data_IF_003907145296
#
_entry.id   IF_003907145296
#
_cell.length_a   1.000
_cell.length_b   1.000
_cell.length_c   1.000
_cell.angle_alpha   90.00
_cell.angle_beta   90.00
_cell.angle_gamma   90.00
#
_symmetry.space_group_name_H-M   'P 1'
#
loop_
_entity.id
_entity.type
_entity.pdbx_description
1 polymer ?
#
# COMPACT_ATOMS: atom_id res chain seq x y z
N UNK A 1 -20.05 11.68 -9.83
CA UNK A 1 -20.35 11.81 -10.75
C UNK A 1 -21.74 12.80 -10.84
N UNK A 2 -22.71 12.45 -10.61
CA UNK A 2 -23.89 13.01 -10.45
C UNK A 2 -24.23 14.45 -9.72
N UNK A 3 -23.05 14.65 -8.37
CA UNK A 3 -23.01 15.95 -7.92
C UNK A 3 -21.36 16.22 -8.40
N UNK A 4 -20.91 16.20 -9.44
CA UNK A 4 -19.45 16.90 -10.40
C UNK A 4 -18.22 16.34 -9.41
N UNK A 5 -18.45 14.92 -8.28
CA UNK A 5 -17.18 14.43 -8.00
C UNK A 5 -16.68 13.63 -9.17
N UNK A 6 -15.18 13.42 -8.84
CA UNK A 6 -14.43 13.04 -9.96
C UNK A 6 -14.26 11.08 -9.77
N UNK A 7 -14.55 10.51 -10.85
CA UNK A 7 -14.92 9.38 -11.13
C UNK A 7 -13.76 8.60 -10.39
N UNK A 8 -12.44 9.01 -9.71
CA UNK A 8 -11.67 8.23 -8.95
C UNK A 8 -11.67 7.86 -7.77
N UNK A 9 -12.49 9.04 -7.49
CA UNK A 9 -12.65 9.40 -5.93
C UNK A 9 -14.39 8.27 -5.80
N UNK A 10 -15.01 8.57 -6.04
CA UNK A 10 -16.38 7.73 -6.29
C UNK A 10 -16.24 6.76 -6.62
N UNK A 11 -15.25 5.91 -7.03
CA UNK A 11 -15.44 4.18 -7.58
C UNK A 11 -13.71 3.90 -6.52
N UNK A 12 -13.46 5.22 -5.79
CA UNK A 12 -12.56 4.34 -4.61
C UNK A 12 -12.57 3.37 -4.22
N UNK A 13 -11.37 1.87 -4.03
CA UNK A 13 -11.51 1.23 -3.19
C UNK A 13 -12.36 1.84 -1.53
N UNK A 14 -12.97 1.05 -0.85
CA UNK A 14 -12.55 1.11 0.64
C UNK A 14 -10.99 1.07 1.21
N UNK A 15 -11.67 2.60 2.28
CA UNK A 15 -10.29 2.24 2.99
C UNK A 15 -10.46 2.23 4.07
N UNK A 16 -10.18 1.54 5.48
CA UNK A 16 -10.31 1.26 6.34
C UNK A 16 -10.07 2.42 7.71
N UNK A 17 -11.09 2.29 8.50
CA UNK A 17 -10.97 3.60 9.59
C UNK A 17 -10.23 3.81 10.87
N UNK A 18 -8.80 3.04 10.49
CA UNK A 18 -8.40 3.44 11.31
C UNK A 18 -6.65 3.56 10.51
N UNK A 19 -7.12 3.53 8.99
CA UNK A 19 -6.40 3.58 7.81
C UNK A 19 -5.07 2.87 7.86
N UNK A 20 -4.03 3.32 7.97
CA UNK A 20 -2.76 2.38 7.44
C UNK A 20 -1.80 1.83 9.13
N UNK A 21 -2.64 2.14 10.14
CA UNK A 21 -2.52 2.13 11.37
C UNK A 21 -2.58 -0.02 11.17
N UNK A 22 -3.59 -0.49 10.24
CA UNK A 22 -4.01 -1.58 10.89
C UNK A 22 -2.89 -2.65 9.19
N UNK A 23 -2.60 -1.75 8.77
CA UNK A 23 -1.87 -2.17 7.84
C UNK A 23 0.13 -2.54 8.03
N UNK A 24 0.09 -1.95 9.13
CA UNK A 24 1.10 -2.08 9.99
C UNK A 24 1.14 -2.98 10.95
N UNK A 25 1.96 -4.69 10.83
CA UNK A 25 1.63 -5.40 11.82
C UNK A 25 2.94 -4.66 13.21
N UNK A 26 2.45 -4.92 14.23
CA UNK A 26 3.52 -4.79 15.40
C UNK A 26 2.65 -3.27 15.91
N UNK A 27 4.24 -2.87 16.03
CA UNK A 27 4.47 -0.87 16.98
C UNK A 27 4.19 -0.37 15.60
N UNK A 28 3.30 0.79 15.54
CA UNK A 28 3.25 2.03 14.74
C UNK A 28 4.23 2.80 14.48
N UNK A 29 5.29 2.74 13.53
CA UNK A 29 5.96 3.54 13.71
C UNK A 29 5.87 5.08 12.40
N UNK A 30 6.38 5.90 13.12
CA UNK A 30 6.64 7.05 10.97
C UNK A 30 7.59 6.44 10.19
N UNK A 31 8.66 5.61 10.13
CA UNK A 31 9.59 4.53 9.20
C UNK A 31 8.00 3.68 8.62
N UNK A 32 8.07 3.09 9.40
CA UNK A 32 6.79 2.05 8.88
C UNK A 32 5.95 2.38 8.00
N UNK A 33 5.23 3.70 8.63
CA UNK A 33 3.97 4.48 7.92
C UNK A 33 4.40 4.96 6.68
N UNK A 34 5.86 5.01 6.64
CA UNK A 34 5.99 5.58 5.03
C UNK A 34 6.67 4.20 4.37
N UNK A 35 6.77 3.72 5.15
CA UNK A 35 7.02 2.36 3.82
C UNK A 35 5.98 0.93 3.13
N UNK A 36 4.78 1.64 4.14
CA UNK A 36 3.69 1.04 3.99
C UNK A 36 2.77 1.40 2.97
N UNK A 37 3.09 3.19 3.03
CA UNK A 37 2.61 4.07 2.25
C UNK A 37 3.08 4.13 0.57
N UNK A 38 4.70 4.29 0.67
CA UNK A 38 5.06 4.12 -1.11
C UNK A 38 4.66 3.04 -1.69
N UNK A 39 5.22 1.93 -1.15
CA UNK A 39 4.48 0.47 -1.62
C UNK A 39 3.02 0.74 -2.08
N UNK A 40 2.22 1.10 -0.90
CA UNK A 40 0.93 1.29 -1.30
C UNK A 40 0.20 2.07 -2.79
N UNK A 41 0.90 3.08 -2.52
CA UNK A 41 1.16 3.98 -4.09
C UNK A 41 1.47 3.01 -5.32
N UNK A 42 3.09 2.59 -5.43
CA UNK A 42 3.42 1.85 -6.45
C UNK A 42 2.16 0.53 -6.53
N UNK A 43 1.55 0.00 -5.42
CA UNK A 43 0.76 -1.05 -6.19
C UNK A 43 -0.28 -0.64 -6.37
N UNK A 44 -1.39 0.48 -6.15
CA UNK A 44 -2.45 1.43 -6.05
C UNK A 44 -2.00 1.90 -8.43
N UNK A 45 -0.56 1.97 -8.71
CA UNK A 45 -0.59 2.73 -9.40
C UNK A 45 -0.32 1.67 -10.57
N UNK A 46 0.45 0.51 -10.33
CA UNK A 46 0.37 -0.77 -11.47
C UNK A 46 -1.10 -1.37 -11.59
N UNK A 47 -1.88 -1.55 -10.47
CA UNK A 47 -3.20 -1.90 -10.51
C UNK A 47 -4.10 -1.12 -11.41
N UNK A 48 -4.02 0.35 -11.65
CA UNK A 48 -4.67 1.29 -12.30
C UNK A 48 -4.39 1.31 -13.88
N UNK A 49 -2.24 1.24 -14.08
CA UNK A 49 -1.87 0.76 -15.37
C UNK A 49 -2.68 -0.22 -16.34
N UNK A 50 -3.04 -1.53 -15.33
CA UNK A 50 -3.36 -2.55 -16.13
C UNK A 50 -4.91 -2.65 -15.75
N UNK A 51 -5.69 -2.09 -15.57
CA UNK A 51 -7.32 -1.71 -15.70
C UNK A 51 -7.79 -2.36 -14.50
N UNK A 52 -7.24 -2.85 -13.71
CA UNK A 52 -7.76 -3.92 -12.45
C UNK A 52 -8.51 -3.39 -11.49
N UNK A 53 -8.64 -1.72 -11.45
CA UNK A 53 -8.93 -1.20 -10.28
C UNK A 53 -10.73 -1.38 -10.30
N UNK A 54 -10.99 -1.76 -11.31
CA UNK A 54 -12.52 -2.00 -11.29
C UNK A 54 -12.99 -3.32 -11.19
N UNK A 55 -11.93 -4.53 -11.44
CA UNK A 55 -12.10 -6.01 -11.26
C UNK A 55 -11.44 -6.52 -9.71
N UNK A 56 -10.82 -5.85 -9.09
CA UNK A 56 -10.54 -6.26 -7.47
C UNK A 56 -11.52 -5.36 -6.84
N UNK A 57 -11.91 -6.01 -5.82
CA UNK A 57 -12.37 -5.39 -4.49
C UNK A 57 -11.80 -4.66 -3.51
N UNK A 58 -10.86 -5.06 -3.53
CA UNK A 58 -9.61 -4.18 -2.63
C UNK A 58 -8.24 -4.89 -2.72
N UNK A 59 -7.31 -3.75 -3.02
CA UNK A 59 -6.18 -3.86 -3.14
C UNK A 59 -5.28 -3.10 -2.64
N UNK A 60 -4.25 -3.67 -1.55
CA UNK A 60 -3.28 -2.89 -0.26
C UNK A 60 -1.81 -3.94 -0.19
N UNK A 61 -1.16 -2.59 0.63
CA UNK A 61 -0.07 -3.53 1.28
C UNK A 61 0.21 -3.76 2.49
N UNK A 62 0.74 -4.35 3.10
CA UNK A 62 0.96 -4.67 4.60
C UNK A 62 2.56 -4.83 4.48
N UNK A 63 2.70 -4.67 6.04
CA UNK A 63 4.31 -4.48 6.93
C UNK A 63 4.26 -5.71 7.30
N UNK A 64 4.49 -7.06 7.42
CA UNK A 64 4.19 -8.18 8.14
C UNK A 64 5.19 -7.97 9.33
N UNK A 65 6.51 -6.87 9.12
CA UNK A 65 7.23 -6.83 10.76
C UNK A 65 8.45 -7.80 11.20
N UNK A 66 8.63 -8.95 9.70
CA UNK A 66 9.56 -9.81 9.98
C UNK A 66 10.26 -8.83 8.51
N UNK A 67 11.84 -8.92 9.04
CA UNK A 67 12.75 -8.52 8.47
C UNK A 67 13.58 -9.80 7.64
N UNK A 68 13.69 -9.76 6.18
CA UNK A 68 14.41 -10.81 5.17
C UNK A 68 15.38 -10.30 4.95
N UNK A 69 16.07 -11.60 4.39
CA UNK A 69 18.02 -11.41 4.15
C UNK A 69 18.24 -10.19 2.03
N UNK A 70 18.28 -8.98 2.23
CA UNK A 70 18.64 -8.46 1.21
C UNK A 70 20.16 -9.13 0.78
N UNK A 71 20.05 -8.77 -0.57
CA UNK A 71 22.05 -8.38 -1.37
C UNK A 71 21.43 -6.75 -1.49
N UNK A 72 22.94 -5.91 -1.10
CA UNK A 72 22.45 -4.81 -1.40
C UNK A 72 24.50 -4.61 -1.72
N UNK A 73 24.96 -4.32 -3.34
CA UNK A 73 26.20 -4.81 -3.54
C UNK A 73 26.52 -6.05 -3.36
N UNK A 74 27.61 -6.45 -2.72
CA UNK A 74 28.55 -7.31 -2.34
C UNK A 74 27.99 -7.82 -0.81
N UNK A 75 27.37 -7.07 -0.27
CA UNK A 75 26.51 -7.27 0.67
C UNK A 75 25.51 -7.78 1.32
N UNK A 76 25.24 -8.34 2.07
CA UNK A 76 24.16 -8.71 2.96
C UNK A 76 23.40 -7.80 3.88
N UNK A 77 22.16 -7.76 3.77
CA UNK A 77 21.45 -6.36 3.96
C UNK A 77 20.40 -7.08 5.15
N UNK A 78 20.03 -7.10 6.30
CA UNK A 78 18.37 -6.85 6.55
C UNK A 78 17.34 -5.92 6.59
N UNK A 79 16.25 -5.92 5.84
CA UNK A 79 15.27 -5.31 5.45
C UNK A 79 14.02 -5.58 5.29
N UNK A 80 12.80 -4.81 5.66
CA UNK A 80 11.04 -5.28 5.98
C UNK A 80 10.75 -5.46 4.03
#
# INVERSE_FOLDING_TARGET
EKLGMPHELVWRQPFPGPGLGIRVIGEITEEKLEIVRDSDLILREEIAKHGLDKEIWQYFTVLPGIRSVGVMGDGRTYDY
#
